data_IF_215446115592
#
_entry.id   IF_215446115592
#
_cell.length_a   1.000
_cell.length_b   1.000
_cell.length_c   1.000
_cell.angle_alpha   90.00
_cell.angle_beta   90.00
_cell.angle_gamma   90.00
#
_symmetry.space_group_name_H-M   'P 1'
#
loop_
_entity.id
_entity.type
_entity.pdbx_description
1 polymer ?
#
# COMPACT_ATOMS: atom_id res chain seq x y z
N UNK A 1 -92.43 27.93 25.36
CA UNK A 1 -90.93 28.35 26.06
C UNK A 1 -90.04 27.34 25.59
N UNK A 2 -88.89 27.58 24.76
CA UNK A 2 -88.28 29.07 24.40
C UNK A 2 -87.71 28.52 23.22
N UNK A 3 -87.27 29.32 22.00
CA UNK A 3 -86.37 29.05 21.19
C UNK A 3 -85.32 28.18 20.70
N UNK A 4 -85.06 28.00 19.21
CA UNK A 4 -84.80 29.39 18.33
C UNK A 4 -84.51 27.88 17.20
N UNK A 5 -85.19 28.57 15.87
CA UNK A 5 -85.14 28.35 14.66
C UNK A 5 -83.98 29.12 14.21
N UNK A 6 -82.91 27.66 13.87
CA UNK A 6 -81.81 28.10 12.78
C UNK A 6 -81.36 26.49 12.35
N UNK A 7 -82.78 25.92 11.68
CA UNK A 7 -82.75 25.22 10.44
C UNK A 7 -83.66 25.43 9.21
N UNK A 8 -83.14 25.29 8.07
CA UNK A 8 -83.26 26.16 6.80
C UNK A 8 -82.53 27.44 6.53
N UNK A 9 -81.09 27.78 6.48
CA UNK A 9 -80.59 29.02 5.44
C UNK A 9 -78.83 28.31 5.27
N UNK A 10 -78.55 27.01 5.62
CA UNK A 10 -77.66 26.55 5.02
C UNK A 10 -77.48 25.63 3.74
N UNK A 11 -78.41 25.47 3.37
CA UNK A 11 -78.90 23.88 2.50
C UNK A 11 -78.68 24.53 0.99
N UNK A 12 -78.41 25.84 0.43
CA UNK A 12 -78.23 26.76 -0.81
C UNK A 12 -76.67 26.85 -1.16
N UNK A 13 -75.25 26.40 -0.37
CA UNK A 13 -74.14 26.73 -0.60
C UNK A 13 -73.65 24.65 -0.26
N UNK A 14 -74.28 23.98 -0.77
CA UNK A 14 -73.71 22.64 -1.15
C UNK A 14 -74.26 22.25 -2.34
N UNK A 15 -74.18 22.74 -3.70
CA UNK A 15 -74.27 22.27 -5.24
C UNK A 15 -73.80 23.41 -6.23
N UNK A 16 -72.49 23.25 -5.72
CA UNK A 16 -71.76 23.51 -7.30
C UNK A 16 -70.17 22.21 -6.81
N UNK A 17 -70.02 21.34 -7.86
CA UNK A 17 -69.11 20.88 -8.21
C UNK A 17 -68.59 19.54 -7.81
N UNK A 18 -69.39 18.38 -8.20
CA UNK A 18 -69.67 16.87 -8.30
C UNK A 18 -69.26 17.01 -9.41
N UNK A 19 -68.13 16.95 -10.34
CA UNK A 19 -67.98 16.01 -11.88
C UNK A 19 -66.70 14.99 -11.38
N UNK A 20 -66.85 14.11 -11.39
CA UNK A 20 -66.04 12.73 -11.38
C UNK A 20 -65.12 13.34 -12.99
N UNK A 21 -63.85 13.31 -12.02
CA UNK A 21 -62.78 12.95 -13.75
C UNK A 21 -61.84 11.75 -12.83
N UNK A 22 -62.81 10.04 -13.05
CA UNK A 22 -61.74 9.38 -12.72
C UNK A 22 -60.76 9.04 -13.55
N UNK A 23 -59.56 9.39 -13.31
CA UNK A 23 -58.25 9.09 -14.26
C UNK A 23 -57.59 7.85 -13.83
N UNK A 24 -58.32 6.90 -14.51
CA UNK A 24 -57.70 5.42 -14.07
C UNK A 24 -55.80 5.36 -14.15
N UNK A 25 -55.31 5.37 -13.56
CA UNK A 25 -53.85 5.72 -13.99
C UNK A 25 -53.18 4.45 -14.64
N UNK A 26 -53.20 4.57 -16.06
CA UNK A 26 -52.62 3.14 -16.68
C UNK A 26 -51.38 2.49 -15.44
N UNK A 27 -51.40 1.64 -14.96
CA UNK A 27 -49.77 1.18 -14.57
C UNK A 27 -49.15 1.65 -15.55
N UNK A 28 -48.19 2.83 -15.06
CA UNK A 28 -46.27 2.64 -16.16
C UNK A 28 -45.74 1.54 -15.86
N UNK A 29 -45.64 0.84 -16.60
CA UNK A 29 -44.27 -0.35 -16.25
C UNK A 29 -42.85 0.34 -16.37
N UNK A 30 -42.66 1.58 -16.10
CA UNK A 30 -41.27 2.01 -15.46
C UNK A 30 -41.18 1.88 -13.92
N UNK A 31 -40.88 0.71 -13.64
CA UNK A 31 -40.29 0.10 -12.44
C UNK A 31 -39.54 1.52 -12.61
N UNK A 32 -39.05 2.70 -12.00
CA UNK A 32 -37.91 3.26 -11.22
C UNK A 32 -37.06 2.94 -10.61
N UNK A 33 -36.14 2.08 -11.57
CA UNK A 33 -35.00 1.56 -10.90
C UNK A 33 -34.66 2.62 -9.65
N UNK A 34 -35.26 2.63 -8.53
CA UNK A 34 -34.49 3.28 -7.30
C UNK A 34 -32.89 3.05 -7.68
N UNK A 35 -32.66 4.29 -8.46
CA UNK A 35 -31.05 3.98 -8.06
C UNK A 35 -30.75 4.31 -6.91
N UNK A 36 -29.56 3.87 -6.39
CA UNK A 36 -28.60 3.65 -4.65
C UNK A 36 -29.51 4.36 -3.88
N UNK A 37 -29.79 3.91 -2.97
CA UNK A 37 -30.13 4.96 -1.67
C UNK A 37 -28.59 5.44 -1.52
N UNK A 38 -28.61 6.82 -1.02
CA UNK A 38 -27.60 7.36 -1.03
C UNK A 38 -27.30 7.17 0.70
N UNK A 39 -26.56 5.88 0.67
CA UNK A 39 -25.57 5.60 2.09
C UNK A 39 -25.09 6.53 2.94
N UNK A 40 -25.59 7.30 3.87
CA UNK A 40 -25.05 7.78 4.84
C UNK A 40 -23.96 7.30 5.27
N UNK A 41 -23.11 6.11 5.21
CA UNK A 41 -22.14 5.45 5.45
C UNK A 41 -21.79 4.84 4.42
N UNK A 42 -21.01 4.38 3.45
CA UNK A 42 -20.46 3.34 2.45
C UNK A 42 -18.85 3.71 3.34
N UNK A 43 -18.67 1.71 3.47
CA UNK A 43 -17.21 1.67 4.11
C UNK A 43 -16.77 0.56 3.32
N UNK A 44 -15.68 1.01 2.50
CA UNK A 44 -15.09 -0.36 2.10
C UNK A 44 -14.78 -1.48 2.59
N UNK A 45 -14.77 -3.10 1.98
CA UNK A 45 -14.22 -4.20 3.26
C UNK A 45 -12.91 -3.66 3.16
N UNK A 46 -12.02 -3.45 2.67
CA UNK A 46 -10.73 -3.04 2.59
C UNK A 46 -9.84 -1.82 1.99
N UNK A 47 -9.28 -1.47 3.02
CA UNK A 47 -8.47 -0.10 2.77
C UNK A 47 -6.57 -0.72 2.32
N UNK A 48 -6.27 0.25 1.33
CA UNK A 48 -5.08 -0.36 0.64
C UNK A 48 -4.19 0.54 0.65
N UNK A 49 -3.34 0.92 1.82
CA UNK A 49 -2.10 1.97 1.79
C UNK A 49 -0.79 1.57 0.88
N UNK A 50 -0.30 2.27 -0.05
CA UNK A 50 0.83 1.83 -0.87
C UNK A 50 1.66 3.00 -0.67
N UNK A 51 2.94 2.38 -0.15
CA UNK A 51 3.88 3.34 -0.21
C UNK A 51 5.06 3.00 -1.05
N UNK A 52 5.69 4.16 -1.78
CA UNK A 52 6.66 3.63 -3.19
C UNK A 52 7.53 4.21 -2.63
N UNK A 53 8.46 3.59 -2.19
CA UNK A 53 10.20 4.41 -1.64
C UNK A 53 10.72 5.07 -2.27
N UNK A 54 11.02 6.39 -2.13
CA UNK A 54 11.71 7.61 -3.01
C UNK A 54 11.30 8.04 -4.31
N UNK A 55 9.77 7.50 -4.22
CA UNK A 55 8.83 8.06 -5.35
C UNK A 55 9.02 9.42 -5.76
N UNK A 56 9.71 9.85 -6.77
CA UNK A 56 9.45 11.56 -7.05
C UNK A 56 8.27 11.89 -7.98
N UNK A 57 7.33 12.74 -7.73
CA UNK A 57 6.06 12.86 -7.87
C UNK A 57 6.16 12.49 -9.96
N UNK A 58 7.57 13.12 -10.38
CA UNK A 58 7.77 13.15 -11.89
C UNK A 58 7.78 12.46 -12.17
N UNK A 59 7.99 10.93 -11.48
CA UNK A 59 8.27 9.65 -12.10
C UNK A 59 6.27 9.28 -12.85
N UNK A 60 5.85 9.87 -12.33
CA UNK A 60 4.19 9.60 -12.63
C UNK A 60 4.26 9.93 -14.14
N UNK A 61 4.47 11.63 -14.73
CA UNK A 61 4.72 12.00 -16.02
C UNK A 61 5.81 11.34 -16.79
N UNK A 62 6.98 11.16 -16.11
CA UNK A 62 8.68 11.44 -17.05
C UNK A 62 7.96 9.36 -17.51
N UNK A 63 7.36 9.00 -16.95
CA UNK A 63 7.49 7.56 -17.65
C UNK A 63 6.85 6.76 -18.60
N UNK A 64 5.63 8.04 -18.25
CA UNK A 64 4.37 8.06 -18.77
C UNK A 64 3.98 7.27 -19.99
N UNK A 65 4.50 7.00 -21.12
CA UNK A 65 4.50 6.50 -22.34
C UNK A 65 4.56 4.98 -22.18
N UNK A 66 5.47 4.72 -21.16
CA UNK A 66 5.90 3.37 -20.71
C UNK A 66 5.15 2.78 -19.86
N UNK A 67 3.86 2.99 -19.57
CA UNK A 67 2.77 2.81 -18.39
C UNK A 67 1.61 1.95 -19.16
N UNK A 68 1.59 1.09 -18.58
CA UNK A 68 -0.44 0.39 -18.89
C UNK A 68 -1.20 1.09 -18.31
N UNK A 69 -1.71 0.64 -18.99
CA UNK A 69 -3.38 1.71 -18.36
C UNK A 69 -4.09 0.89 -16.80
N UNK A 70 -3.33 -0.29 -16.69
CA UNK A 70 -4.05 -0.89 -15.44
C UNK A 70 -3.16 -0.91 -14.23
N UNK A 71 -1.97 -0.04 -14.36
CA UNK A 71 -1.28 0.16 -13.07
C UNK A 71 -1.16 1.89 -12.55
N UNK A 72 0.13 2.60 -12.69
CA UNK A 72 -0.38 3.72 -12.67
C UNK A 72 -1.44 4.87 -13.17
N UNK A 73 -1.20 4.49 -14.12
CA UNK A 73 -2.65 4.98 -15.32
C UNK A 73 -3.79 5.03 -14.57
N UNK A 74 -4.24 3.78 -13.99
CA UNK A 74 -5.73 3.59 -13.25
C UNK A 74 -5.85 4.67 -12.52
N UNK A 75 -4.97 4.72 -11.44
CA UNK A 75 -4.86 5.25 -10.26
C UNK A 75 -5.31 6.99 -10.59
N UNK A 76 -4.57 7.59 -12.05
CA UNK A 76 -4.37 8.78 -12.21
C UNK A 76 -5.57 8.66 -12.97
N UNK A 77 -6.35 7.89 -13.79
CA UNK A 77 -7.47 8.21 -14.42
C UNK A 77 -8.86 8.04 -14.10
N UNK A 78 -8.80 7.37 -12.85
CA UNK A 78 -10.06 6.71 -12.28
C UNK A 78 -10.28 7.23 -10.95
N UNK A 79 -9.13 7.56 -10.17
CA UNK A 79 -8.59 8.10 -8.78
C UNK A 79 -9.12 9.65 -8.92
N UNK A 80 -8.06 10.33 -7.44
CA UNK A 80 -8.25 11.75 -7.56
C UNK A 80 -6.12 12.06 -7.52
N UNK A 81 -5.74 12.58 -8.07
CA UNK A 81 -4.55 12.89 -8.12
C UNK A 81 -3.91 14.15 -7.64
N UNK A 82 -3.44 14.19 -6.25
CA UNK A 82 -2.96 15.41 -5.51
C UNK A 82 -1.42 15.60 -6.23
N UNK A 83 -1.32 17.08 -7.01
CA UNK A 83 -0.07 17.10 -7.85
C UNK A 83 0.87 17.89 -6.76
N UNK A 84 0.62 18.72 -5.90
CA UNK A 84 1.54 19.68 -5.16
C UNK A 84 1.42 18.95 -3.55
N UNK A 85 1.45 18.06 -3.49
CA UNK A 85 2.11 17.32 -1.57
C UNK A 85 3.16 17.54 -1.39
N UNK A 86 3.60 17.60 -0.91
CA UNK A 86 5.25 18.01 0.17
C UNK A 86 4.69 17.77 1.77
N UNK A 87 6.45 17.23 2.08
CA UNK A 87 6.76 17.11 3.02
C UNK A 87 6.59 18.12 3.89
N UNK A 88 6.16 18.27 5.34
CA UNK A 88 6.11 19.61 5.89
C UNK A 88 6.88 19.33 7.16
N UNK A 89 8.48 18.56 6.99
CA UNK A 89 9.23 18.45 8.05
C UNK A 89 10.53 17.64 6.96
N UNK A 90 11.60 18.24 8.67
CA UNK A 90 13.04 17.35 7.77
C UNK A 90 13.79 16.61 8.63
N UNK A 91 14.31 15.26 8.41
CA UNK A 91 15.16 14.33 7.71
C UNK A 91 14.03 14.02 6.70
N UNK A 92 13.95 14.03 5.21
CA UNK A 92 13.07 13.35 4.70
C UNK A 92 13.74 12.14 4.45
N UNK A 93 13.26 11.19 5.46
CA UNK A 93 14.07 9.22 5.14
C UNK A 93 12.79 8.19 5.63
N UNK A 94 13.19 7.40 5.24
CA UNK A 94 12.06 6.77 4.76
C UNK A 94 11.47 6.04 6.11
N UNK A 95 11.90 5.89 7.76
CA UNK A 95 10.88 6.00 8.96
C UNK A 95 10.35 6.97 9.20
N UNK A 96 10.73 8.41 9.17
CA UNK A 96 9.91 9.35 9.18
C UNK A 96 8.62 9.62 8.30
N UNK A 97 9.03 9.13 7.02
CA UNK A 97 8.20 8.85 5.94
C UNK A 97 6.99 7.95 6.25
N UNK A 98 7.42 6.90 7.00
CA UNK A 98 6.27 5.71 6.63
C UNK A 98 5.28 6.08 7.82
N UNK A 99 6.04 6.96 9.06
CA UNK A 99 5.13 7.27 9.71
C UNK A 99 4.71 8.45 9.79
N UNK A 100 4.69 9.22 8.96
CA UNK A 100 4.04 10.55 9.15
C UNK A 100 2.64 10.54 8.04
N UNK A 101 3.22 9.58 6.79
CA UNK A 101 1.75 8.80 6.35
C UNK A 101 1.14 8.05 7.10
N UNK A 102 0.95 7.50 7.89
CA UNK A 102 -0.08 6.90 9.01
C UNK A 102 -0.71 7.35 10.04
N UNK A 103 0.18 8.48 10.70
CA UNK A 103 0.00 9.13 11.97
C UNK A 103 -0.86 10.17 11.45
N UNK A 104 -0.92 10.63 10.28
CA UNK A 104 -1.16 12.05 9.90
C UNK A 104 -0.87 13.13 10.84
N UNK A 105 0.73 13.00 11.53
CA UNK A 105 1.69 13.96 12.45
C UNK A 105 2.89 14.04 11.74
N UNK A 106 3.75 14.79 12.63
CA UNK A 106 5.03 15.19 12.25
C UNK A 106 5.92 14.24 12.95
N UNK A 107 7.38 14.04 12.36
CA UNK A 107 8.16 13.37 13.67
C UNK A 107 8.63 14.32 15.15
N UNK A 108 9.00 15.66 15.29
CA UNK A 108 8.49 16.23 15.96
C UNK A 108 7.24 15.88 17.00
N UNK A 109 5.77 14.90 16.70
CA UNK A 109 5.39 14.96 17.64
C UNK A 109 4.98 13.20 17.79
N UNK A 110 5.41 11.93 16.44
CA UNK A 110 5.36 10.93 16.57
C UNK A 110 6.65 10.19 17.36
N UNK A 111 7.34 10.77 17.25
CA UNK A 111 9.02 10.25 17.53
C UNK A 111 9.90 9.54 16.85
N UNK A 112 9.49 9.28 15.44
CA UNK A 112 10.21 8.68 14.53
C UNK A 112 11.01 9.68 13.99
N UNK A 113 12.25 10.56 14.56
CA UNK A 113 12.90 11.40 14.26
C UNK A 113 14.08 11.30 12.79
N UNK A 114 14.06 10.33 12.66
CA UNK A 114 14.96 9.01 11.50
C UNK A 114 15.10 7.85 11.30
N UNK A 115 15.93 7.21 10.53
CA UNK A 115 15.85 5.91 10.46
C UNK A 115 16.73 5.17 11.97
N UNK A 116 18.18 6.37 11.85
CA UNK A 116 18.66 5.97 13.00
C UNK A 116 18.37 7.37 13.60
N UNK A 117 18.63 7.55 14.99
CA UNK A 117 19.13 8.56 15.56
C UNK A 117 20.23 8.56 17.13
N UNK A 118 21.03 9.34 17.61
CA UNK A 118 21.44 8.85 19.25
C UNK A 118 20.50 9.28 20.14
N UNK A 119 20.25 8.47 21.10
CA UNK A 119 19.24 8.45 22.57
C UNK A 119 20.46 8.85 23.53
N UNK A 120 20.44 10.41 23.77
CA UNK A 120 21.09 10.29 24.78
C UNK A 120 20.71 9.70 26.50
N UNK A 121 19.84 8.97 26.57
CA UNK A 121 19.74 8.17 27.67
C UNK A 121 19.93 6.90 27.78
N UNK A 122 20.09 6.65 26.77
CA UNK A 122 20.66 5.38 26.21
C UNK A 122 21.87 5.35 26.39
N UNK A 123 22.74 6.53 25.85
CA UNK A 123 24.05 7.01 25.02
C UNK A 123 24.30 5.92 24.15
N UNK A 124 23.30 5.51 22.95
CA UNK A 124 23.71 5.04 22.23
C UNK A 124 22.79 5.24 20.74
N UNK A 125 23.62 4.85 20.01
CA UNK A 125 22.58 4.96 18.11
C UNK A 125 21.54 4.06 18.34
N UNK A 126 20.30 4.22 18.18
CA UNK A 126 19.52 3.39 17.98
C UNK A 126 18.78 3.56 16.42
N UNK A 127 18.29 2.39 15.99
CA UNK A 127 17.14 2.14 14.96
C UNK A 127 15.67 2.51 15.08
N UNK A 128 15.11 2.72 14.31
CA UNK A 128 13.38 3.34 14.54
C UNK A 128 12.63 2.07 14.72
N UNK A 129 12.65 1.06 14.68
CA UNK A 129 12.22 -0.39 14.48
C UNK A 129 12.53 -1.21 15.63
N UNK A 130 14.09 -1.23 15.97
CA UNK A 130 14.76 -2.24 16.28
C UNK A 130 14.38 -2.37 17.58
N UNK A 131 14.09 -3.56 18.37
CA UNK A 131 13.38 -3.81 19.50
C UNK A 131 14.09 -5.37 20.35
N UNK A 132 14.73 -5.22 21.50
CA UNK A 132 15.60 -6.11 21.59
C UNK A 132 14.73 -6.73 22.50
N UNK A 133 13.36 -6.56 23.07
CA UNK A 133 12.89 -7.40 24.09
C UNK A 133 11.86 -8.41 23.10
N UNK A 134 11.74 -8.56 21.98
CA UNK A 134 11.20 -9.31 20.82
C UNK A 134 12.10 -9.72 20.14
N UNK A 135 11.48 -11.01 20.21
CA UNK A 135 12.65 -12.30 19.12
C UNK A 135 12.34 -12.26 17.74
N UNK A 136 12.71 -12.71 17.10
CA UNK A 136 12.71 -13.14 15.34
C UNK A 136 11.52 -14.18 15.33
N UNK A 137 11.00 -14.16 14.19
CA UNK A 137 10.04 -14.74 13.80
C UNK A 137 10.00 -15.56 12.42
N UNK A 138 10.25 -16.69 11.69
CA UNK A 138 10.91 -17.23 10.34
C UNK A 138 12.23 -17.06 10.42
N UNK A 139 13.14 -16.33 11.02
CA UNK A 139 14.59 -16.74 11.00
C UNK A 139 15.08 -16.73 12.18
N UNK A 140 16.69 -17.20 12.44
CA UNK A 140 17.33 -17.33 13.72
C UNK A 140 18.19 -16.23 13.82
N UNK A 141 18.43 -15.27 12.28
CA UNK A 141 19.11 -14.19 12.44
C UNK A 141 18.03 -13.30 13.96
N UNK A 142 18.93 -11.83 14.16
CA UNK A 142 18.47 -10.74 15.11
C UNK A 142 17.74 -9.72 14.26
N UNK A 143 17.25 -10.07 12.91
CA UNK A 143 16.55 -9.39 11.33
C UNK A 143 15.11 -9.49 11.73
N UNK A 144 14.53 -9.58 12.68
CA UNK A 144 13.10 -10.17 13.57
C UNK A 144 13.05 -9.32 14.35
N UNK A 145 14.17 -8.64 15.33
CA UNK A 145 14.11 -7.93 16.12
C UNK A 145 13.89 -6.27 16.52
N UNK A 146 12.25 -6.38 15.68
CA UNK A 146 11.62 -5.27 15.46
C UNK A 146 10.50 -5.21 16.11
N UNK A 147 9.94 -3.51 16.76
CA UNK A 147 8.57 -3.38 16.94
C UNK A 147 8.22 -1.86 16.93
N UNK A 148 7.19 -1.30 16.68
CA UNK A 148 6.89 -0.24 16.78
C UNK A 148 7.25 0.54 18.08
N UNK A 149 7.58 0.03 18.98
CA UNK A 149 7.75 1.09 20.50
C UNK A 149 8.64 2.51 20.46
N UNK A 150 8.98 2.93 19.57
CA UNK A 150 9.67 4.18 19.55
C UNK A 150 8.81 4.94 18.95
N UNK A 151 7.51 4.94 18.43
CA UNK A 151 6.53 5.38 17.50
C UNK A 151 5.56 5.73 18.97
N UNK A 152 5.47 7.12 18.81
CA UNK A 152 4.50 7.38 20.24
C UNK A 152 3.16 7.55 20.40
N UNK A 153 2.37 7.91 19.12
CA UNK A 153 1.44 7.81 18.76
C UNK A 153 0.43 6.90 17.82
N UNK A 154 -1.00 6.71 18.00
CA UNK A 154 -1.27 5.49 17.11
C UNK A 154 -1.51 6.08 15.83
N UNK A 155 -1.64 4.98 14.90
CA UNK A 155 -1.63 5.18 12.99
C UNK A 155 -3.06 4.97 12.70
N UNK A 156 -3.53 5.55 11.46
CA UNK A 156 -4.85 5.13 10.87
C UNK A 156 -5.29 3.70 11.09
N UNK A 157 -4.63 2.90 11.29
CA UNK A 157 -4.22 1.42 11.49
C UNK A 157 -5.05 1.17 12.56
N UNK A 158 -4.09 1.63 13.22
CA UNK A 158 -4.80 1.18 14.90
C UNK A 158 -6.02 1.67 15.35
N UNK A 159 -6.45 2.83 14.92
CA UNK A 159 -7.66 3.59 14.66
C UNK A 159 -8.48 2.66 14.28
N UNK A 160 -8.45 2.30 13.15
CA UNK A 160 -9.47 1.53 12.61
C UNK A 160 -9.83 0.26 13.84
N UNK A 161 -8.14 -0.54 13.80
CA UNK A 161 -9.03 -1.81 14.75
C UNK A 161 -9.28 -1.35 16.05
N UNK A 162 -8.95 -0.39 17.04
CA UNK A 162 -9.74 0.35 18.02
C UNK A 162 -11.62 0.50 17.78
N UNK A 163 -11.62 1.20 16.90
CA UNK A 163 -13.07 1.24 15.86
C UNK A 163 -13.67 -0.22 16.07
N UNK A 164 -12.48 -0.92 15.33
CA UNK A 164 -13.59 -2.33 15.09
C UNK A 164 -13.51 -2.74 16.09
N UNK A 165 -13.46 -2.84 17.28
CA UNK A 165 -13.27 -3.37 18.79
C UNK A 165 -11.94 -4.44 18.71
N UNK A 166 -11.58 -4.28 17.87
CA UNK A 166 -9.94 -5.38 17.21
C UNK A 166 -10.45 -6.38 16.51
N UNK A 167 -11.57 -6.43 15.28
CA UNK A 167 -12.09 -7.60 14.98
C UNK A 167 -11.84 -7.23 13.13
N UNK A 168 -11.31 -5.96 13.22
CA UNK A 168 -10.96 -5.72 11.59
C UNK A 168 -9.45 -6.17 12.04
N UNK A 169 -9.00 -6.93 10.95
CA UNK A 169 -7.64 -7.22 10.31
C UNK A 169 -6.79 -6.03 9.93
N UNK A 170 -5.35 -6.22 10.34
CA UNK A 170 -4.16 -4.86 9.81
C UNK A 170 -3.65 -5.65 9.40
N UNK A 171 -3.08 -6.05 8.04
CA UNK A 171 -2.19 -6.39 7.70
C UNK A 171 -0.42 -5.61 7.32
N UNK A 172 1.19 -5.45 7.62
CA UNK A 172 1.74 -4.48 6.65
C UNK A 172 2.77 -5.73 6.20
N UNK A 173 3.04 -5.27 4.86
CA UNK A 173 4.11 -6.09 4.07
C UNK A 173 5.27 -4.50 3.71
N UNK A 174 6.58 -5.49 3.75
CA UNK A 174 7.56 -4.39 2.67
C UNK A 174 8.81 -5.42 3.09
N UNK A 175 9.48 -4.52 1.67
CA UNK A 175 11.16 -5.13 2.15
C UNK A 175 12.14 -5.13 3.66
N UNK A 176 11.60 -3.34 3.52
CA UNK A 176 12.16 -2.82 4.67
C UNK A 176 11.47 -3.19 6.20
N UNK A 177 11.81 -3.43 7.61
CA UNK A 177 11.15 -3.74 8.09
C UNK A 177 10.32 -2.43 8.83
N UNK A 178 10.96 -1.09 8.75
CA UNK A 178 10.39 -0.07 9.33
C UNK A 178 9.18 0.35 8.22
N UNK A 179 9.05 -0.25 6.85
CA UNK A 179 8.34 0.36 5.78
C UNK A 179 7.00 -0.65 6.13
N UNK A 180 7.09 -1.66 6.88
CA UNK A 180 6.22 -2.58 7.79
C UNK A 180 5.57 -2.20 9.01
N UNK A 181 6.35 -2.35 9.45
CA UNK A 181 6.45 -2.27 11.32
C UNK A 181 5.62 -0.70 11.76
N UNK A 182 6.17 0.26 10.78
CA UNK A 182 5.72 1.66 11.16
C UNK A 182 4.37 1.78 10.73
N UNK A 183 4.05 1.49 9.21
CA UNK A 183 2.77 1.74 8.64
C UNK A 183 1.35 0.70 9.84
N UNK A 184 2.44 -0.48 10.38
CA UNK A 184 0.98 -1.64 10.62
C UNK A 184 0.97 -0.78 12.67
N UNK A 185 1.48 -0.02 13.07
CA UNK A 185 1.29 0.77 14.44
C UNK A 185 1.26 -0.66 15.14
N UNK A 186 0.83 0.00 16.33
CA UNK A 186 1.04 -1.24 17.47
C UNK A 186 0.27 -1.76 17.79
N UNK A 187 -1.07 -2.44 16.79
CA UNK A 187 -2.23 -3.00 16.73
C UNK A 187 -2.26 -4.03 15.25
N UNK A 188 -1.12 -3.83 14.68
CA UNK A 188 -1.28 -4.80 13.75
C UNK A 188 -1.64 -5.91 13.77
N UNK A 189 -2.20 -7.11 13.41
CA UNK A 189 -2.26 -8.51 13.27
C UNK A 189 -0.90 -9.33 12.74
N UNK A 190 -0.36 -8.55 11.55
CA UNK A 190 1.17 -8.96 11.24
C UNK A 190 1.87 -7.49 10.23
N UNK A 191 2.85 -6.99 10.83
CA UNK A 191 3.76 -6.90 10.18
C UNK A 191 4.88 -7.86 9.23
N UNK A 192 5.06 -8.00 8.19
CA UNK A 192 6.08 -8.96 7.39
C UNK A 192 7.08 -7.74 6.72
N UNK A 193 8.34 -8.50 7.03
CA UNK A 193 9.88 -8.11 5.95
C UNK A 193 10.39 -8.77 5.84
N UNK A 194 11.12 -8.48 4.71
CA UNK A 194 12.03 -9.71 3.84
C UNK A 194 13.24 -9.83 3.94
N UNK A 195 13.43 -10.99 4.72
CA UNK A 195 14.98 -11.30 5.30
C UNK A 195 15.83 -12.35 3.86
N UNK A 196 15.93 -11.43 2.97
CA UNK A 196 17.05 -12.74 2.09
C UNK A 196 18.41 -13.32 2.83
N UNK A 197 19.17 -12.86 2.46
CA UNK A 197 20.78 -13.58 2.70
C UNK A 197 20.68 -14.87 2.31
N UNK A 198 20.79 -15.97 3.09
CA UNK A 198 20.70 -17.49 2.69
C UNK A 198 19.00 -17.74 2.81
N UNK A 199 18.44 -16.88 3.33
CA UNK A 199 17.17 -17.57 3.83
C UNK A 199 16.45 -17.64 2.24
N UNK A 200 15.94 -16.05 1.91
CA UNK A 200 14.75 -15.39 0.95
C UNK A 200 14.07 -15.64 1.53
N UNK A 201 13.05 -15.59 3.44
CA UNK A 201 12.16 -15.23 4.20
C UNK A 201 11.71 -14.08 4.05
N UNK A 202 10.10 -14.23 3.89
CA UNK A 202 9.44 -13.32 4.73
C UNK A 202 9.32 -13.61 5.77
N UNK A 203 9.76 -12.69 6.88
CA UNK A 203 9.59 -12.97 8.74
C UNK A 203 8.77 -11.64 9.59
N UNK A 204 9.01 -12.25 10.96
CA UNK A 204 8.42 -11.30 11.19
C UNK A 204 8.88 -11.41 13.06
N UNK A 205 7.94 -10.69 14.11
CA UNK A 205 8.53 -10.60 15.40
C UNK A 205 7.64 -10.85 16.27
N UNK A 206 8.23 -11.36 17.55
CA UNK A 206 7.42 -12.14 18.78
C UNK A 206 6.41 -11.23 19.53
N UNK A 207 6.61 -9.45 18.42
CA UNK A 207 5.68 -8.52 18.92
C UNK A 207 3.95 -8.68 18.16
N UNK A 208 4.01 -9.38 17.27
CA UNK A 208 2.91 -9.76 16.39
C UNK A 208 2.44 -11.17 17.04
N UNK A 209 3.53 -11.89 16.29
CA UNK A 209 2.75 -13.44 16.46
C UNK A 209 4.08 -14.46 17.23
N UNK A 210 3.43 -15.50 17.77
CA UNK A 210 4.83 -16.58 18.49
C UNK A 210 5.05 -17.31 17.25
N UNK A 211 4.31 -17.83 16.05
CA UNK A 211 4.91 -18.65 15.17
C UNK A 211 4.14 -18.21 14.00
N UNK A 212 4.70 -17.62 12.50
CA UNK A 212 4.51 -17.43 11.14
C UNK A 212 3.49 -18.45 10.77
N UNK A 213 2.21 -17.81 10.30
CA UNK A 213 1.16 -18.66 9.58
C UNK A 213 1.30 -19.68 8.73
N UNK A 214 0.46 -20.77 8.45
CA UNK A 214 0.74 -21.58 7.42
C UNK A 214 0.66 -21.01 5.82
N UNK A 215 0.43 -20.28 5.28
CA UNK A 215 0.19 -19.78 4.33
C UNK A 215 1.61 -18.78 3.96
N UNK A 216 1.89 -18.06 5.02
CA UNK A 216 3.85 -17.58 5.09
C UNK A 216 4.78 -18.83 4.46
N UNK A 217 4.77 -19.83 5.63
CA UNK A 217 5.53 -20.64 5.55
C UNK A 217 5.24 -21.51 4.40
N UNK A 218 4.16 -21.75 3.97
CA UNK A 218 4.27 -21.88 2.70
C UNK A 218 4.72 -21.15 1.32
N UNK A 219 4.64 -20.12 1.69
CA UNK A 219 4.96 -19.48 0.68
C UNK A 219 6.57 -18.78 0.66
N UNK A 220 7.03 -19.09 1.99
CA UNK A 220 9.05 -18.85 1.82
C UNK A 220 9.53 -20.29 1.33
N UNK A 221 8.72 -21.43 1.89
CA UNK A 221 8.96 -22.75 1.41
C UNK A 221 8.60 -23.33 0.04
N UNK A 222 8.08 -22.23 -0.99
CA UNK A 222 8.08 -22.24 -2.18
C UNK A 222 9.20 -21.66 -2.89
N UNK A 223 9.43 -22.01 -4.25
CA UNK A 223 10.12 -21.65 -5.10
C UNK A 223 10.15 -19.86 -5.29
N UNK A 224 9.14 -19.20 -5.38
CA UNK A 224 9.03 -17.87 -5.47
C UNK A 224 10.36 -17.00 -5.84
N UNK A 225 10.91 -16.71 -4.11
CA UNK A 225 12.44 -16.07 -4.01
C UNK A 225 13.05 -16.65 -5.02
N UNK A 226 13.72 -17.95 -4.96
CA UNK A 226 14.52 -18.38 -5.94
C UNK A 226 14.14 -18.06 -7.20
N UNK A 227 12.84 -18.00 -8.01
CA UNK A 227 13.06 -17.64 -9.19
C UNK A 227 12.77 -16.31 -9.80
N UNK A 228 12.78 -15.31 -8.55
CA UNK A 228 13.86 -14.56 -9.07
C UNK A 228 15.48 -14.33 -9.03
N UNK A 229 16.09 -15.30 -9.02
CA UNK A 229 17.03 -15.50 -9.31
C UNK A 229 17.90 -15.60 -10.72
N UNK A 230 17.36 -14.64 -11.46
CA UNK A 230 16.89 -14.71 -13.24
C UNK A 230 17.92 -13.15 -13.46
N UNK A 231 18.67 -13.20 -14.85
CA UNK A 231 18.85 -11.86 -15.07
C UNK A 231 17.96 -10.97 -14.91
N UNK A 232 18.72 -9.73 -14.87
CA UNK A 232 17.57 -8.28 -15.19
C UNK A 232 18.48 -7.48 -16.41
N UNK A 233 16.98 -7.84 -17.03
CA UNK A 233 16.99 -7.43 -18.36
C UNK A 233 16.00 -6.40 -18.09
N UNK A 234 15.95 -5.25 -19.31
CA UNK A 234 14.90 -4.23 -19.30
C UNK A 234 13.45 -4.78 -19.90
N UNK A 235 12.60 -4.48 -19.47
CA UNK A 235 11.13 -4.79 -19.51
C UNK A 235 11.18 -4.98 -21.29
N UNK A 236 11.27 -3.50 -21.64
CA UNK A 236 11.25 -3.20 -22.81
C UNK A 236 12.55 -2.74 -23.41
N UNK A 237 12.82 -2.93 -24.79
CA UNK A 237 13.44 -2.05 -25.89
C UNK A 237 13.96 -1.13 -25.20
N UNK A 238 15.55 -1.59 -24.43
CA UNK A 238 16.23 -0.64 -24.07
C UNK A 238 16.73 0.88 -24.29
N UNK A 239 16.50 0.55 -26.19
CA UNK A 239 16.74 1.79 -27.09
C UNK A 239 15.43 2.66 -26.99
N UNK A 240 14.28 2.49 -26.51
CA UNK A 240 13.28 3.33 -26.20
C UNK A 240 13.10 3.89 -24.82
N UNK A 241 14.05 3.86 -24.11
CA UNK A 241 14.35 4.32 -22.72
C UNK A 241 14.67 5.51 -23.20
N UNK A 242 14.30 6.78 -23.38
CA UNK A 242 14.47 8.36 -24.00
C UNK A 242 14.43 8.91 -23.06
N UNK A 243 13.71 8.49 -21.81
CA UNK A 243 13.91 9.60 -20.93
C UNK A 243 14.49 9.16 -19.63
N UNK A 244 15.81 8.69 -19.82
CA UNK A 244 16.58 7.99 -18.84
C UNK A 244 18.39 8.40 -19.66
N UNK A 245 19.10 8.21 -19.00
CA UNK A 245 20.98 8.78 -19.66
C UNK A 245 21.16 7.81 -20.26
N UNK A 246 22.71 8.06 -20.65
CA UNK A 246 23.56 6.79 -20.80
C UNK A 246 23.33 5.41 -20.24
N UNK A 247 23.42 4.14 -20.34
CA UNK A 247 23.40 2.87 -19.43
C UNK A 247 24.26 2.70 -19.14
N UNK A 248 25.93 3.41 -19.54
CA UNK A 248 27.19 3.44 -18.95
C UNK A 248 27.33 4.76 -18.93
N UNK A 249 27.44 5.24 -17.76
CA UNK A 249 27.71 6.13 -16.82
C UNK A 249 29.19 5.72 -15.46
N UNK A 250 29.66 7.37 -15.05
CA UNK A 250 30.55 7.05 -13.66
C UNK A 250 30.12 7.39 -12.71
N UNK A 251 28.51 7.36 -12.74
CA UNK A 251 27.62 7.98 -11.59
C UNK A 251 27.28 6.63 -11.09
N UNK A 252 26.51 5.81 -11.46
CA UNK A 252 26.09 4.53 -11.22
C UNK A 252 26.65 3.52 -10.27
N UNK A 253 26.48 3.40 -9.20
CA UNK A 253 27.41 1.96 -8.69
C UNK A 253 26.94 0.87 -9.25
N UNK A 254 27.67 -0.13 -8.65
CA UNK A 254 28.07 -2.00 -9.19
C UNK A 254 27.29 -2.27 -8.06
N UNK A 255 26.84 -3.86 -8.47
CA UNK A 255 27.45 -4.56 -7.90
C UNK A 255 28.42 -5.15 -7.50
N UNK A 256 29.11 -6.17 -6.68
CA UNK A 256 29.83 -6.45 -6.75
C UNK A 256 30.32 -7.63 -7.19
N UNK A 257 31.51 -7.47 -8.13
CA UNK A 257 31.67 -8.55 -9.19
C UNK A 257 31.65 -8.12 -10.61
N UNK A 258 30.60 -6.87 -10.67
CA UNK A 258 30.51 -6.24 -11.98
C UNK A 258 31.34 -5.12 -11.65
N UNK A 259 31.66 -5.16 -13.62
CA UNK A 259 32.81 -3.81 -14.10
C UNK A 259 31.90 -2.93 -14.83
N UNK A 260 31.02 -3.07 -15.02
CA UNK A 260 30.04 -1.13 -15.85
C UNK A 260 28.77 -1.45 -14.89
N UNK A 261 28.16 -0.48 -15.17
CA UNK A 261 26.49 -0.43 -14.79
C UNK A 261 25.46 -1.01 -15.57
N UNK A 262 25.98 -1.70 -16.82
CA UNK A 262 25.16 -1.65 -17.56
C UNK A 262 24.72 -3.27 -17.93
N UNK A 263 23.07 -2.48 -18.38
CA UNK A 263 22.12 -3.42 -18.58
C UNK A 263 23.31 -4.94 -20.06
N UNK A 264 22.86 -6.22 -19.59
CA UNK A 264 21.95 -6.75 -18.53
C UNK A 264 22.68 -6.97 -17.27
N UNK A 265 22.22 -7.44 -16.55
CA UNK A 265 22.75 -7.78 -14.84
C UNK A 265 22.67 -9.14 -14.84
N UNK A 266 23.76 -9.87 -14.84
CA UNK A 266 23.68 -11.37 -14.70
C UNK A 266 23.26 -11.56 -13.24
N UNK A 267 22.46 -11.40 -12.28
CA UNK A 267 21.59 -11.66 -11.09
C UNK A 267 22.44 -13.23 -10.21
N UNK A 268 22.19 -13.99 -11.51
CA UNK A 268 22.90 -15.86 -10.96
C UNK A 268 24.29 -15.35 -10.99
N UNK A 269 24.86 -15.10 -11.83
CA UNK A 269 26.72 -14.62 -11.78
C UNK A 269 26.77 -14.02 -10.38
N UNK A 270 26.23 -13.19 -10.25
CA UNK A 270 26.48 -12.16 -8.76
C UNK A 270 25.75 -12.55 -7.57
N UNK A 271 24.96 -13.46 -7.54
CA UNK A 271 24.00 -13.73 -6.22
C UNK A 271 24.59 -14.09 -5.16
N UNK A 272 25.97 -15.00 -5.30
CA UNK A 272 26.87 -15.00 -3.58
C UNK A 272 27.35 -13.85 -3.14
N UNK A 273 28.04 -13.21 -4.12
CA UNK A 273 29.06 -12.19 -3.93
C UNK A 273 28.42 -10.93 -3.46
N UNK A 274 27.09 -10.78 -3.34
CA UNK A 274 25.72 -9.41 -3.16
C UNK A 274 24.44 -10.51 -2.11
N UNK A 275 25.07 -11.32 -1.20
CA UNK A 275 24.33 -11.68 -0.35
C UNK A 275 22.77 -12.41 -0.67
N UNK A 276 23.17 -13.19 -1.57
CA UNK A 276 22.29 -13.59 -2.60
C UNK A 276 20.83 -13.29 -2.46
N UNK A 277 20.12 -13.89 -1.76
CA UNK A 277 18.55 -13.58 -1.81
C UNK A 277 18.08 -12.23 -1.68
N UNK A 278 19.18 -11.31 -0.55
CA UNK A 278 19.19 -9.82 -0.56
C UNK A 278 19.95 -9.23 -1.60
N UNK A 279 20.34 -9.94 -2.92
CA UNK A 279 20.15 -8.63 -4.08
C UNK A 279 19.07 -8.48 -4.86
N UNK A 280 18.16 -9.30 -4.63
CA UNK A 280 16.63 -8.81 -5.24
C UNK A 280 15.93 -7.65 -4.58
N UNK A 281 16.61 -7.14 -2.97
CA UNK A 281 15.88 -6.07 -3.06
C UNK A 281 16.99 -4.45 -3.57
N UNK A 282 17.48 -4.53 -4.60
CA UNK A 282 18.33 -3.90 -5.27
C UNK A 282 17.48 -4.02 -6.76
N UNK A 283 17.18 -4.75 -6.75
CA UNK A 283 16.17 -4.70 -8.19
C UNK A 283 14.84 -4.71 -8.77
N UNK A 284 14.43 -4.38 -9.88
CA UNK A 284 12.75 -4.28 -9.51
C UNK A 284 12.20 -6.11 -8.73
N UNK A 285 12.82 -6.64 -9.10
CA UNK A 285 12.48 -7.87 -8.65
C UNK A 285 11.66 -8.05 -7.04
N UNK A 286 12.59 -6.85 -6.22
CA UNK A 286 12.05 -6.72 -4.84
C UNK A 286 10.58 -6.78 -4.90
N UNK A 287 10.02 -5.54 -5.51
CA UNK A 287 8.90 -4.94 -6.08
C UNK A 287 7.81 -6.35 -6.40
N UNK A 288 8.46 -7.06 -7.10
CA UNK A 288 7.55 -7.78 -7.71
C UNK A 288 7.27 -9.10 -6.79
N UNK A 289 8.46 -9.39 -5.68
CA UNK A 289 7.88 -10.41 -4.39
C UNK A 289 7.24 -9.88 -3.39
N UNK A 290 7.46 -8.60 -3.16
CA UNK A 290 6.24 -7.91 -2.42
C UNK A 290 4.64 -8.33 -3.26
N UNK A 291 5.01 -7.67 -4.40
CA UNK A 291 3.45 -7.64 -4.79
C UNK A 291 3.00 -9.20 -5.01
N UNK A 292 3.68 -10.05 -4.90
CA UNK A 292 3.36 -11.85 -4.69
C UNK A 292 2.55 -12.23 -3.52
N UNK A 293 3.37 -11.34 -2.43
CA UNK A 293 3.11 -11.71 -0.91
C UNK A 293 1.73 -11.16 -0.28
N UNK A 294 1.46 -9.91 -0.85
CA UNK A 294 1.06 -9.01 -0.65
C UNK A 294 -0.60 -9.73 -1.16
N UNK A 295 -0.34 -10.19 -2.77
CA UNK A 295 -1.76 -11.25 -3.25
C UNK A 295 -1.49 -12.20 -2.71
N UNK A 296 -0.58 -13.10 -1.87
CA UNK A 296 -0.91 -14.37 -1.11
C UNK A 296 -1.47 -13.71 0.28
N UNK A 297 -1.38 -12.50 0.72
CA UNK A 297 -1.82 -12.37 2.12
C UNK A 297 -3.55 -12.27 2.27
N UNK A 298 -4.10 -11.54 0.49
CA UNK A 298 -5.54 -11.88 0.48
C UNK A 298 -5.91 -13.16 0.87
N UNK A 299 -5.39 -13.90 0.78
CA UNK A 299 -6.39 -14.92 0.25
C UNK A 299 -5.51 -15.75 2.44
N UNK A 300 -4.47 -15.63 2.27
CA UNK A 300 -3.74 -16.18 3.85
C UNK A 300 -4.48 -15.63 5.24
N UNK A 301 -4.95 -14.36 4.78
CA UNK A 301 -5.62 -13.67 5.72
C UNK A 301 -7.40 -13.34 5.73
N UNK A 302 -7.75 -13.63 4.96
CA UNK A 302 -9.25 -13.18 4.39
C UNK A 302 -9.53 -11.69 4.01
N UNK A 303 -8.49 -10.90 3.64
CA UNK A 303 -8.41 -9.33 3.51
C UNK A 303 -9.93 -8.97 2.90
N UNK A 304 -10.89 -8.43 3.57
CA UNK A 304 -12.25 -7.68 2.87
C UNK A 304 -12.97 -8.79 2.45
N UNK A 305 -13.09 -9.94 3.35
CA UNK A 305 -14.12 -10.88 3.06
C UNK A 305 -14.98 -10.55 3.18
N UNK A 306 -15.45 -10.47 4.31
CA UNK A 306 -16.80 -9.74 4.91
C UNK A 306 -17.19 -8.41 5.25
N UNK A 307 -17.83 -7.73 5.67
CA UNK A 307 -18.02 -6.57 6.23
C UNK A 307 -17.35 -5.02 6.73
N UNK A 308 -16.31 -5.92 7.46
CA UNK A 308 -15.59 -4.82 8.49
C UNK A 308 -14.41 -4.79 7.95
N UNK A 309 -13.95 -3.56 7.71
CA UNK A 309 -13.13 -2.63 6.79
C UNK A 309 -11.61 -3.36 7.72
N UNK A 310 -10.97 -4.16 7.04
CA UNK A 310 -9.67 -4.27 7.14
C UNK A 310 -8.62 -3.53 6.11
N UNK A 311 -7.47 -3.40 6.41
CA UNK A 311 -6.24 -2.67 6.15
C UNK A 311 -5.25 -3.55 5.60
N UNK A 312 -4.94 -3.28 4.53
CA UNK A 312 -3.32 -3.47 3.82
C UNK A 312 -2.67 -2.59 3.70
N UNK A 313 -0.92 -2.69 4.18
CA UNK A 313 -0.52 -1.40 4.27
C UNK A 313 0.77 -2.50 3.61
N UNK A 314 1.08 -1.46 2.14
CA UNK A 314 2.25 -2.03 1.16
C UNK A 314 3.45 -1.11 1.04
N UNK A 315 4.74 -1.16 1.55
CA UNK A 315 5.54 -0.59 0.99
C UNK A 315 6.40 -1.50 -0.40
N UNK A 316 6.62 -0.74 -1.67
CA UNK A 316 7.10 -0.63 -2.01
C UNK A 316 8.62 -0.68 -2.43
N UNK A 317 9.90 -1.01 -1.97
CA UNK A 317 11.07 -0.84 -1.26
C UNK A 317 11.86 -0.46 -1.82
N UNK A 318 11.90 -1.41 -3.20
CA UNK A 318 13.01 -1.56 -4.31
C UNK A 318 13.65 -0.25 -5.20
N UNK A 319 12.09 0.23 -5.41
CA UNK A 319 12.95 1.82 -5.83
C UNK A 319 13.62 2.73 -4.83
N UNK A 320 13.81 2.46 -3.86
CA UNK A 320 15.22 3.16 -2.95
C UNK A 320 16.22 2.51 -2.90
N UNK A 321 16.15 1.40 -3.11
CA UNK A 321 17.67 0.54 -2.98
C UNK A 321 18.12 0.36 -4.78
N UNK A 322 16.99 0.58 -5.72
CA UNK A 322 17.72 0.72 -6.96
C UNK A 322 18.03 2.31 -7.43
N UNK A 323 17.32 3.18 -7.05
CA UNK A 323 17.57 4.70 -7.03
C UNK A 323 18.99 5.13 -5.88
N UNK A 324 19.30 4.74 -4.73
CA UNK A 324 20.25 4.96 -4.70
C UNK A 324 21.68 4.18 -5.43
N UNK A 325 21.36 2.79 -5.63
CA UNK A 325 22.68 2.48 -6.20
C UNK A 325 22.65 3.23 -7.72
N UNK A 326 21.84 3.59 -8.25
CA UNK A 326 21.81 4.17 -10.02
C UNK A 326 21.94 5.30 -9.97
N UNK A 327 20.90 6.19 -9.14
CA UNK A 327 20.32 7.39 -9.23
C UNK A 327 19.26 7.43 -10.58
N UNK A 328 18.76 9.30 -9.65
CA UNK A 328 17.59 9.37 -10.49
C UNK A 328 17.03 9.47 -11.87
N UNK A 329 17.95 9.12 -12.84
CA UNK A 329 18.17 9.31 -14.35
C UNK A 329 18.83 8.13 -15.13
N UNK A 330 18.80 6.87 -13.93
CA UNK A 330 19.53 5.82 -14.55
C UNK A 330 18.42 4.74 -15.77
N UNK A 331 19.20 3.94 -16.30
CA UNK A 331 18.13 3.25 -17.00
C UNK A 331 16.93 1.80 -16.27
N UNK A 332 18.32 1.67 -14.90
CA UNK A 332 17.48 1.14 -14.38
C UNK A 332 16.17 1.26 -13.22
N UNK A 333 16.49 2.77 -12.87
CA UNK A 333 15.24 3.22 -12.23
C UNK A 333 14.12 3.44 -13.15
N UNK A 334 14.35 3.96 -14.38
CA UNK A 334 13.02 3.52 -15.47
C UNK A 334 12.24 2.54 -15.57
N UNK A 335 13.25 1.13 -15.69
CA UNK A 335 12.86 -0.14 -15.71
C UNK A 335 12.22 -1.09 -14.42
N UNK A 336 12.42 -0.16 -13.26
CA UNK A 336 12.13 -0.59 -11.96
C UNK A 336 10.57 0.10 -12.05
N UNK A 337 10.37 1.17 -12.78
CA UNK A 337 9.10 1.71 -12.36
C UNK A 337 8.20 1.25 -13.42
N UNK A 338 8.59 0.93 -14.60
CA UNK A 338 7.89 -0.35 -15.93
C UNK A 338 7.75 -1.32 -14.94
N UNK A 339 8.34 -1.87 -14.23
CA UNK A 339 7.76 -3.11 -13.82
C UNK A 339 7.16 -3.38 -12.90
N UNK A 340 6.97 -1.88 -11.57
CA UNK A 340 6.05 -1.48 -10.70
C UNK A 340 4.63 -1.70 -11.37
N UNK A 341 4.72 -0.78 -12.40
CA UNK A 341 3.18 -0.53 -12.91
C UNK A 341 2.42 -0.99 -13.50
N UNK A 342 3.52 -2.83 -13.92
CA UNK A 342 2.86 -3.95 -14.36
C UNK A 342 2.50 -4.56 -12.88
N UNK A 343 3.52 -4.87 -11.63
CA UNK A 343 2.83 -5.04 -10.48
C UNK A 343 1.50 -5.25 -9.62
N UNK A 344 1.90 -3.22 -10.04
CA UNK A 344 0.26 -2.45 -9.52
C UNK A 344 -0.64 -3.13 -10.32
N UNK A 345 -1.06 -3.58 -11.53
CA UNK A 345 -1.93 -3.50 -12.06
C UNK A 345 -2.46 -5.45 -11.71
N UNK A 346 -1.09 -5.68 -11.23
CA UNK A 346 -1.67 -7.61 -10.66
C UNK A 346 -1.96 -7.60 -9.39
N UNK A 347 -1.92 -6.46 -8.68
CA UNK A 347 -2.21 -6.32 -7.20
C UNK A 347 -3.51 -5.76 -7.63
N UNK A 348 -4.24 -4.69 -8.41
CA UNK A 348 -5.58 -4.51 -8.13
C UNK A 348 -6.22 -5.37 -9.04
N UNK A 349 -6.07 -6.07 -10.09
CA UNK A 349 -6.69 -6.98 -10.57
C UNK A 349 -7.29 -8.30 -9.84
N UNK A 350 -6.07 -8.60 -8.70
CA UNK A 350 -6.76 -9.14 -7.38
C UNK A 350 -7.48 -8.84 -6.66
N UNK A 351 -7.41 -7.59 -6.22
CA UNK A 351 -8.48 -6.71 -5.44
C UNK A 351 -9.66 -6.67 -6.07
N UNK A 352 -9.80 -6.35 -7.33
CA UNK A 352 -10.84 -6.18 -8.00
C UNK A 352 -11.12 -7.74 -7.84
N UNK A 353 -10.71 -8.98 -8.26
CA UNK A 353 -11.33 -10.44 -8.07
C UNK A 353 -11.58 -10.88 -6.83
N UNK A 354 -11.30 -10.65 -5.74
CA UNK A 354 -11.13 -10.95 -4.55
C UNK A 354 -11.81 -10.50 -3.32
N UNK A 355 -11.82 -8.77 -3.32
CA UNK A 355 -12.70 -8.05 -2.42
C UNK A 355 -13.56 -7.14 -3.24
N UNK A 356 -13.38 -7.45 -4.68
CA UNK A 356 -14.96 -6.64 -5.27
C UNK A 356 -14.50 -5.39 -5.70
N UNK A 357 -14.63 -4.83 -7.28
CA UNK A 357 -14.44 -3.53 -7.61
C UNK A 357 -15.46 -2.67 -6.74
N UNK A 358 -15.30 -1.47 -6.75
CA UNK A 358 -15.82 -0.21 -5.47
C UNK A 358 -15.99 -1.13 -3.62
N UNK A 359 -15.61 -2.26 -3.40
CA UNK A 359 -15.62 -2.83 -2.29
C UNK A 359 -14.64 -2.39 -1.24
N UNK A 360 -13.36 -1.62 -2.03
CA UNK A 360 -12.15 -1.34 -1.63
C UNK A 360 -11.57 0.22 -2.06
N UNK A 361 -10.77 0.47 -1.53
CA UNK A 361 -10.04 1.97 -1.82
C UNK A 361 -8.28 1.77 -1.42
N UNK A 362 -7.92 2.66 -2.16
CA UNK A 362 -6.61 2.66 -2.50
C UNK A 362 -6.40 3.63 -2.33
N UNK A 363 -4.78 4.12 -1.17
CA UNK A 363 -3.77 5.25 -1.77
C UNK A 363 -2.37 5.44 -1.94
N UNK A 364 -2.19 5.93 -2.93
CA UNK A 364 -0.83 5.88 -3.39
C UNK A 364 0.41 6.82 -3.07
N UNK A 365 1.29 6.92 -2.28
CA UNK A 365 2.34 8.05 -1.87
C UNK A 365 3.45 7.58 -1.82
N UNK A 366 4.65 8.23 -2.21
CA UNK A 366 6.04 7.97 -1.57
C UNK A 366 6.21 8.85 -0.02
N UNK A 367 7.34 8.03 0.93
CA UNK A 367 7.88 8.21 2.10
C UNK A 367 8.59 9.88 1.90
N UNK A 368 9.15 9.76 0.74
CA UNK A 368 10.49 10.86 0.02
C UNK A 368 10.79 10.83 -1.21
N UNK A 369 11.07 11.82 -1.36
CA UNK A 369 11.77 11.61 -2.98
C UNK A 369 13.15 11.34 -3.30
N UNK A 370 13.81 11.58 -3.54
CA UNK A 370 15.63 11.66 -3.94
C UNK A 370 16.68 11.96 -3.43
#
# INVERSE_FOLDING_TARGET
MHKNSLSLLLLALLLTYNTNNAVAQKKSKNRIKVENLDRISVSPKLVVGIVVDQMRYDYLTRFWNHYGDDGFKRLVNEGFNCKNNHFNYAPTSTGPGHTSVYTGTTPSIHGIIGNNWYDKKTDQEVYCASDDTFASVGTTSDAGKMSPHRMTVTTVTDQLRLHNQMRSKTIAIALKDRGAVLPGGHTANAAYWYHGMDEGNWISSTFYMNELPKWVIDFNTSNTAESYNKPWTTLKDINTYLESGLDNNNYEGLFTGQTTPTFPHDLPGLWSSNGKYDIIKATPYGNSITADFAIAALDGEDLGADTITDFLAISFSSTDYVGHKYGVNSKEIQDTYVRLDVDLARLFKALDKKVGENEYTVFLTADHGA
#
